data_IF_546471268329
#
_entry.id   IF_546471268329
#
_cell.length_a   1.000
_cell.length_b   1.000
_cell.length_c   1.000
_cell.angle_alpha   90.00
_cell.angle_beta   90.00
_cell.angle_gamma   90.00
#
_symmetry.space_group_name_H-M   'P 1'
#
loop_
_entity.id
_entity.type
_entity.pdbx_description
1 polymer ?
#
# COMPACT_ATOMS: atom_id res chain seq x y z
N UNK A 1 -12.73 17.36 -16.75
CA UNK A 1 -10.97 17.41 -17.63
C UNK A 1 -10.54 16.08 -16.63
N UNK A 2 -10.14 14.49 -17.64
CA UNK A 2 -9.67 13.61 -17.21
C UNK A 2 -8.34 13.84 -16.86
N UNK A 3 -7.96 13.57 -15.98
CA UNK A 3 -6.36 13.86 -15.72
C UNK A 3 -5.66 12.53 -15.60
N UNK A 4 -4.76 12.21 -16.30
CA UNK A 4 -3.67 11.05 -16.38
C UNK A 4 -2.33 11.31 -16.01
N UNK A 5 -1.92 10.67 -15.59
CA UNK A 5 -0.74 10.27 -15.01
C UNK A 5 0.68 10.17 -15.53
N UNK A 6 1.33 11.25 -15.85
CA UNK A 6 2.30 11.71 -17.40
C UNK A 6 3.53 11.18 -16.26
N UNK A 7 4.24 11.74 -15.47
CA UNK A 7 5.28 11.83 -14.83
C UNK A 7 5.94 10.65 -13.81
N UNK A 8 7.37 10.28 -13.75
CA UNK A 8 8.04 10.19 -12.64
C UNK A 8 8.90 11.16 -12.84
N UNK A 9 9.41 11.61 -11.27
CA UNK A 9 10.63 12.53 -11.08
C UNK A 9 11.40 11.66 -10.07
N UNK A 10 12.51 12.07 -10.42
CA UNK A 10 13.97 11.36 -9.29
C UNK A 10 15.14 12.54 -9.47
N UNK A 11 15.58 12.71 -8.68
CA UNK A 11 16.81 13.33 -8.24
C UNK A 11 18.48 12.66 -8.28
N UNK A 12 19.13 13.25 -9.24
CA UNK A 12 20.26 12.72 -9.27
C UNK A 12 21.31 13.91 -8.75
N UNK A 13 21.89 13.58 -8.16
CA UNK A 13 22.47 14.57 -7.20
C UNK A 13 21.63 15.99 -7.17
N UNK A 14 21.72 16.84 -7.36
CA UNK A 14 20.73 18.15 -7.30
C UNK A 14 19.79 18.40 -8.38
N UNK A 15 19.99 17.78 -9.55
CA UNK A 15 19.38 17.55 -10.61
C UNK A 15 18.17 17.11 -10.54
N UNK A 16 16.87 17.37 -10.89
CA UNK A 16 15.53 16.58 -10.93
C UNK A 16 15.45 16.14 -12.49
N UNK A 17 15.30 15.27 -12.51
CA UNK A 17 15.28 14.67 -13.99
C UNK A 17 13.52 13.91 -13.78
N UNK A 18 13.07 14.31 -14.98
CA UNK A 18 11.23 14.12 -14.86
C UNK A 18 11.12 13.33 -16.11
N UNK A 19 10.26 12.35 -15.95
CA UNK A 19 10.20 11.34 -17.22
C UNK A 19 9.04 10.68 -17.24
N UNK A 20 8.62 10.79 -18.63
CA UNK A 20 7.08 10.12 -18.85
C UNK A 20 7.15 9.07 -18.51
N UNK A 21 5.87 8.52 -17.85
CA UNK A 21 5.51 7.22 -17.57
C UNK A 21 4.68 6.28 -18.53
N UNK A 22 3.97 7.15 -19.49
CA UNK A 22 2.92 6.63 -20.81
C UNK A 22 3.11 8.04 -21.78
N UNK A 23 3.02 7.69 -22.91
CA UNK A 23 2.67 7.91 -23.68
C UNK A 23 2.04 9.63 -24.01
N UNK A 24 2.61 10.89 -24.23
CA UNK A 24 2.36 12.03 -23.77
C UNK A 24 1.72 12.74 -25.72
N UNK A 25 0.62 13.38 -25.45
CA UNK A 25 0.29 13.76 -27.20
C UNK A 25 0.76 15.28 -27.09
N UNK A 26 1.09 15.64 -27.94
CA UNK A 26 1.38 17.14 -28.09
C UNK A 26 0.23 18.06 -27.73
N UNK A 27 0.64 18.91 -26.93
CA UNK A 27 -0.37 19.89 -25.78
C UNK A 27 -1.45 19.32 -24.67
N UNK A 28 -0.98 17.83 -24.44
CA UNK A 28 -1.62 17.11 -23.51
C UNK A 28 -1.04 18.04 -21.84
N UNK A 29 -1.71 18.66 -21.06
CA UNK A 29 -1.06 19.29 -20.03
C UNK A 29 -0.30 17.82 -18.93
N UNK A 30 0.86 18.26 -18.45
CA UNK A 30 1.38 17.39 -17.51
C UNK A 30 0.98 17.17 -16.80
N UNK A 31 0.60 16.48 -15.72
CA UNK A 31 0.87 16.39 -14.37
C UNK A 31 1.56 14.78 -13.78
N UNK A 32 2.13 15.78 -13.05
CA UNK A 32 2.80 15.14 -11.75
C UNK A 32 1.84 14.29 -10.77
N UNK A 33 2.05 13.14 -10.49
CA UNK A 33 1.48 12.40 -9.24
C UNK A 33 1.72 13.30 -8.14
N UNK A 34 1.17 13.66 -6.81
CA UNK A 34 1.14 13.70 -5.94
C UNK A 34 1.66 12.69 -5.38
N UNK A 35 2.34 12.28 -5.36
CA UNK A 35 2.70 10.73 -4.31
C UNK A 35 3.24 10.68 -2.63
N UNK A 36 3.01 11.94 -2.11
CA UNK A 36 3.49 11.75 -1.16
C UNK A 36 3.19 12.98 0.09
N UNK A 37 2.11 13.12 0.93
CA UNK A 37 1.99 14.27 1.57
C UNK A 37 2.63 13.50 3.07
N UNK A 38 3.81 14.89 3.34
CA UNK A 38 4.35 14.92 4.61
C UNK A 38 3.49 15.17 5.56
N UNK A 39 3.44 14.00 6.23
CA UNK A 39 2.40 14.53 7.69
C UNK A 39 3.65 14.74 8.71
N UNK A 40 3.31 15.66 10.05
CA UNK A 40 4.22 15.77 10.84
C UNK A 40 4.19 14.31 11.55
N UNK A 41 4.43 13.27 11.60
CA UNK A 41 4.43 11.62 12.08
C UNK A 41 5.39 10.86 11.17
N UNK A 42 5.22 11.36 10.16
CA UNK A 42 5.54 10.40 9.03
C UNK A 42 5.26 10.10 7.71
N UNK A 43 5.69 10.05 6.27
CA UNK A 43 5.28 10.04 4.74
C UNK A 43 4.30 9.54 4.89
N UNK A 44 2.95 9.54 4.48
CA UNK A 44 2.39 8.82 3.97
C UNK A 44 2.07 9.02 2.01
N UNK A 45 1.73 7.76 1.53
CA UNK A 45 2.17 7.66 0.38
C UNK A 45 0.64 8.42 -0.05
N UNK A 46 0.72 9.24 -0.74
CA UNK A 46 -0.81 10.02 -1.17
C UNK A 46 -1.74 8.60 -2.38
N UNK A 47 -1.01 7.82 -2.91
CA UNK A 47 -1.94 6.53 -3.43
C UNK A 47 -2.34 5.59 -2.40
N UNK A 48 -1.32 5.66 -1.14
CA UNK A 48 -2.00 4.73 0.01
C UNK A 48 -3.58 5.61 0.97
N UNK A 49 -3.63 6.72 0.76
CA UNK A 49 -4.53 7.35 1.18
C UNK A 49 -6.18 7.43 0.54
N UNK A 50 -6.75 7.52 1.75
CA UNK A 50 -8.65 7.37 0.94
C UNK A 50 -8.96 8.76 -0.05
N UNK A 51 -9.58 8.67 -0.37
CA UNK A 51 -10.20 9.70 -1.66
C UNK A 51 -10.26 10.91 -0.85
N UNK A 52 -11.35 11.19 0.01
CA UNK A 52 -11.92 12.17 0.76
C UNK A 52 -10.26 12.66 1.60
N UNK A 53 -9.54 12.03 2.24
CA UNK A 53 -7.83 12.27 2.86
C UNK A 53 -7.41 12.90 1.93
N UNK A 54 -7.16 12.44 0.68
CA UNK A 54 -6.50 13.19 -0.28
C UNK A 54 -7.08 14.70 -0.84
N UNK A 55 -7.96 14.99 -1.08
CA UNK A 55 -8.60 15.88 -1.09
C UNK A 55 -8.73 16.80 -0.18
N UNK A 56 -8.94 16.40 1.03
CA UNK A 56 -8.52 17.76 2.13
C UNK A 56 -6.92 18.03 2.56
N UNK A 57 -6.16 17.11 2.31
CA UNK A 57 -4.79 17.60 2.47
C UNK A 57 -4.50 18.34 1.21
N UNK A 58 -5.08 17.92 -0.13
CA UNK A 58 -4.53 19.02 -1.14
C UNK A 58 -5.56 20.20 -0.98
N UNK A 59 -6.57 20.22 -0.05
CA UNK A 59 -7.05 21.89 0.56
C UNK A 59 -6.56 22.35 1.24
N UNK A 60 -5.54 21.67 1.77
CA UNK A 60 -5.01 22.45 3.29
C UNK A 60 -3.77 22.37 2.58
N UNK A 61 -2.92 21.94 2.07
CA UNK A 61 -1.60 21.92 1.91
C UNK A 61 -1.24 23.01 0.41
N UNK A 62 -1.79 22.64 -0.40
CA UNK A 62 -1.94 23.45 -1.65
C UNK A 62 -2.87 24.10 -2.64
N UNK A 63 -4.06 24.52 -1.64
CA UNK A 63 -5.33 25.29 -1.84
C UNK A 63 -6.03 24.64 -3.17
N UNK A 64 -5.83 23.36 -3.37
CA UNK A 64 -6.37 22.74 -4.14
C UNK A 64 -7.48 22.23 -4.44
N UNK A 65 -9.04 22.39 -4.99
CA UNK A 65 -10.06 21.04 -5.18
C UNK A 65 -9.85 20.07 -5.90
N UNK A 66 -9.65 19.08 -5.50
CA UNK A 66 -8.73 17.84 -6.56
C UNK A 66 -10.18 17.35 -7.45
N UNK A 67 -10.11 17.22 -8.51
CA UNK A 67 -10.83 17.05 -9.36
C UNK A 67 -10.65 15.83 -10.75
N UNK A 68 -9.70 14.92 -10.28
CA UNK A 68 -8.42 14.13 -10.88
C UNK A 68 -9.65 12.90 -10.97
N UNK A 69 -9.35 12.19 -12.07
CA UNK A 69 -10.74 10.77 -12.08
C UNK A 69 -10.59 10.23 -11.36
N UNK A 70 -9.53 9.69 -11.03
CA UNK A 70 -9.27 8.98 -9.54
C UNK A 70 -10.22 9.66 -8.26
N UNK A 71 -10.13 10.70 -8.13
CA UNK A 71 -10.87 11.66 -7.26
C UNK A 71 -12.87 11.23 -7.24
N UNK A 72 -12.73 12.06 -9.02
CA UNK A 72 -14.05 12.39 -9.63
C UNK A 72 -14.98 11.02 -9.54
N UNK A 73 -14.23 9.65 -9.93
CA UNK A 73 -14.74 8.56 -10.06
C UNK A 73 -14.01 7.86 -9.28
N UNK A 74 -14.96 7.09 -7.99
CA UNK A 74 -14.12 5.91 -6.99
C UNK A 74 -14.73 4.59 -7.64
N UNK A 75 -15.24 4.33 -9.04
CA UNK A 75 -14.72 2.83 -9.57
C UNK A 75 -13.52 2.56 -10.24
N UNK A 76 -13.12 3.72 -10.63
CA UNK A 76 -11.64 3.64 -11.62
C UNK A 76 -10.88 3.64 -10.36
N UNK A 77 -10.78 3.80 -9.15
CA UNK A 77 -9.64 3.35 -7.99
C UNK A 77 -9.79 2.41 -6.97
N UNK A 78 -11.15 1.66 -7.85
CA UNK A 78 -11.65 0.24 -7.60
C UNK A 78 -10.85 -0.84 -7.93
N UNK A 79 -9.57 -0.86 -8.39
CA UNK A 79 -9.02 -2.09 -8.40
C UNK A 79 -8.38 -2.38 -7.61
N UNK A 80 -8.86 -2.86 -6.38
CA UNK A 80 -8.74 -3.77 -4.93
C UNK A 80 -7.87 -2.77 -4.06
N UNK A 81 -7.42 -1.98 -4.34
CA UNK A 81 -6.49 -1.00 -3.25
C UNK A 81 -7.26 -0.28 -1.53
N UNK A 82 -8.41 -0.63 -2.09
CA UNK A 82 -9.49 0.04 -0.41
C UNK A 82 -10.61 -0.87 -0.64
N UNK A 83 -10.62 -2.22 -0.96
CA UNK A 83 -11.85 -2.83 -1.28
C UNK A 83 -12.05 -3.85 0.21
N UNK A 84 -13.63 -3.70 0.73
CA UNK A 84 -13.52 -4.29 1.63
C UNK A 84 -13.79 -6.22 0.88
N UNK A 85 -13.96 -7.09 2.21
CA UNK A 85 -14.11 -8.26 1.62
C UNK A 85 -15.67 -8.32 1.90
N UNK A 86 -16.08 -9.09 0.13
CA UNK A 86 -17.45 -9.35 0.24
C UNK A 86 -17.74 -10.63 1.25
N UNK A 87 -18.89 -10.68 1.88
CA UNK A 87 -19.91 -11.79 2.92
C UNK A 87 -20.11 -12.98 1.90
N UNK A 88 -20.85 -12.63 0.67
CA UNK A 88 -21.22 -13.58 0.40
C UNK A 88 -20.07 -14.12 -0.75
N UNK A 89 -19.20 -13.48 -1.38
CA UNK A 89 -18.40 -14.06 -2.96
C UNK A 89 -17.33 -13.92 -2.30
N UNK A 90 -16.57 -13.77 -1.06
CA UNK A 90 -14.99 -13.08 -0.93
C UNK A 90 -14.28 -12.05 -2.05
N UNK A 91 -15.28 -11.80 -2.85
CA UNK A 91 -14.21 -10.62 -3.44
C UNK A 91 -14.43 -9.22 -3.29
N UNK A 92 -14.18 -8.39 -3.68
CA UNK A 92 -13.89 -6.53 -3.72
C UNK A 92 -15.26 -6.01 -3.63
N UNK A 93 -15.60 -5.58 -2.28
CA UNK A 93 -16.63 -4.97 -1.92
C UNK A 93 -16.39 -3.72 -2.06
N UNK A 94 -16.89 -2.53 -2.57
CA UNK A 94 -16.53 -0.94 -2.08
C UNK A 94 -17.94 -0.35 -1.27
N UNK A 95 -17.30 0.75 -0.83
CA UNK A 95 -18.28 1.85 -0.08
C UNK A 95 -19.72 2.54 -1.00
N UNK A 96 -20.69 2.35 -0.56
CA UNK A 96 -21.48 3.41 -1.36
C UNK A 96 -21.86 4.40 -0.61
N UNK A 97 -21.40 5.69 -0.91
CA UNK A 97 -21.74 6.87 -0.12
C UNK A 97 -21.87 7.27 1.25
N UNK A 98 -21.91 7.92 2.20
CA UNK A 98 -21.19 8.53 3.18
C UNK A 98 -21.74 7.16 4.50
N UNK A 99 -22.36 5.92 4.82
CA UNK A 99 -22.58 5.51 5.05
C UNK A 99 -21.71 4.14 5.54
N UNK A 100 -22.19 3.20 5.86
CA UNK A 100 -20.95 1.72 6.20
C UNK A 100 -21.91 0.52 5.37
N UNK A 101 -22.39 1.50 4.38
CA UNK A 101 -22.96 0.14 2.96
C UNK A 101 -21.90 0.08 2.19
N UNK A 102 -21.75 -1.31 1.66
CA UNK A 102 -20.58 -1.61 0.69
C UNK A 102 -21.21 -2.27 -0.17
N UNK A 103 -20.77 -2.36 -1.30
CA UNK A 103 -21.44 -3.31 -2.63
C UNK A 103 -20.11 -4.05 -3.21
N UNK A 104 -20.35 -5.68 -3.69
CA UNK A 104 -19.51 -6.39 -4.16
C UNK A 104 -19.38 -5.97 -5.75
N UNK A 105 -18.16 -5.87 -6.30
CA UNK A 105 -17.88 -5.31 -7.32
C UNK A 105 -18.33 -6.98 -8.18
N UNK A 106 -17.93 -8.01 -7.78
CA UNK A 106 -18.00 -9.13 -8.81
C UNK A 106 -19.59 -9.47 -8.79
N UNK A 107 -20.29 -9.82 -7.38
CA UNK A 107 -21.60 -10.26 -7.85
C UNK A 107 -23.07 -9.44 -7.03
N UNK A 108 -22.32 -8.19 -7.10
CA UNK A 108 -23.56 -6.98 -6.75
C UNK A 108 -24.38 -6.86 -5.69
N UNK A 109 -24.22 -7.66 -4.39
CA UNK A 109 -24.29 -8.25 -3.50
C UNK A 109 -24.21 -6.80 -2.94
N UNK A 110 -25.07 -6.58 -1.88
CA UNK A 110 -24.96 -5.08 -1.16
C UNK A 110 -25.07 -5.53 0.53
N UNK A 111 -24.62 -4.94 1.21
CA UNK A 111 -24.63 -5.03 2.67
C UNK A 111 -23.75 -4.25 3.89
N UNK A 112 -24.18 -3.79 4.80
CA UNK A 112 -23.36 -3.01 5.48
C UNK A 112 -22.14 -3.82 6.59
N UNK A 113 -21.22 -3.11 6.53
CA UNK A 113 -20.42 -3.34 7.64
C UNK A 113 -20.60 -3.85 8.84
N UNK A 114 -19.97 -4.61 9.76
CA UNK A 114 -20.49 -4.46 11.05
C UNK A 114 -20.12 -3.26 11.83
N UNK A 115 -21.01 -3.30 12.90
CA UNK A 115 -21.08 -1.67 13.76
C UNK A 115 -19.57 -1.55 14.18
N UNK A 116 -18.75 -2.37 14.37
CA UNK A 116 -17.50 -2.09 15.69
C UNK A 116 -16.29 -2.14 14.18
N UNK A 117 -16.39 -2.49 13.00
CA UNK A 117 -15.53 -2.09 11.94
C UNK A 117 -15.11 -1.17 11.84
N UNK A 118 -15.43 0.28 12.16
CA UNK A 118 -15.02 1.07 12.00
C UNK A 118 -14.20 1.87 13.38
N UNK A 119 -14.34 1.11 14.04
CA UNK A 119 -13.34 0.84 15.79
C UNK A 119 -12.13 0.21 15.54
N UNK A 120 -12.49 -0.80 15.01
CA UNK A 120 -11.41 -1.90 14.52
C UNK A 120 -10.76 -1.47 13.36
N UNK A 121 -11.04 -0.77 12.39
CA UNK A 121 -10.01 -0.18 11.38
C UNK A 121 -9.11 0.74 11.93
N UNK A 122 -9.71 2.18 12.98
CA UNK A 122 -9.08 3.17 13.78
C UNK A 122 -7.56 2.33 14.14
N UNK A 123 -7.93 1.12 15.53
CA UNK A 123 -7.29 0.44 15.93
C UNK A 123 -5.73 0.10 15.41
N UNK A 124 -6.08 -0.97 13.94
CA UNK A 124 -5.50 -1.54 13.47
C UNK A 124 -4.52 -0.19 12.54
N UNK A 125 -5.14 1.05 12.01
CA UNK A 125 -4.21 2.07 11.63
C UNK A 125 -3.61 2.78 12.71
N UNK A 126 -3.58 2.52 13.73
CA UNK A 126 -3.24 2.89 14.85
C UNK A 126 -1.81 2.13 15.17
N UNK A 127 -1.85 0.84 15.25
CA UNK A 127 -0.66 -0.39 15.89
C UNK A 127 0.22 -0.69 14.52
N UNK A 128 -0.52 0.06 13.38
CA UNK A 128 0.65 0.01 11.74
C UNK A 128 1.71 0.91 11.86
N UNK A 129 1.01 2.19 12.07
CA UNK A 129 1.84 3.33 12.02
C UNK A 129 2.43 3.76 13.06
N UNK A 130 2.18 3.11 14.58
CA UNK A 130 2.63 3.47 15.41
C UNK A 130 4.83 3.21 15.16
N UNK A 131 5.06 3.78 16.23
CA UNK A 131 6.77 4.04 16.21
C UNK A 131 6.90 2.73 16.61
N UNK A 132 7.31 1.75 15.79
CA UNK A 132 8.09 0.52 16.48
C UNK A 132 9.38 0.33 17.37
N UNK A 133 9.29 -0.29 17.94
CA UNK A 133 10.57 -0.55 18.94
C UNK A 133 11.43 -1.69 18.44
N UNK A 134 10.43 -2.61 17.56
CA UNK A 134 11.28 -3.68 17.45
C UNK A 134 11.00 -4.86 18.36
N UNK A 135 10.59 -4.44 19.39
CA UNK A 135 9.70 -5.60 20.15
C UNK A 135 8.96 -7.03 19.73
N UNK A 136 9.27 -8.08 20.74
CA UNK A 136 8.89 -9.29 20.29
C UNK A 136 6.83 -8.57 20.24
N UNK A 137 6.54 -7.66 21.44
CA UNK A 137 4.94 -7.18 21.30
C UNK A 137 4.65 -6.36 20.22
N UNK A 138 5.89 -5.89 19.29
CA UNK A 138 5.07 -4.71 18.07
C UNK A 138 4.73 -5.83 17.21
N UNK A 139 5.57 -7.26 16.86
CA UNK A 139 5.11 -7.82 15.91
C UNK A 139 4.16 -8.59 15.99
N UNK A 140 3.98 -9.51 17.19
CA UNK A 140 2.74 -9.68 17.66
C UNK A 140 1.08 -9.24 17.82
N UNK A 141 1.77 -7.81 17.57
CA UNK A 141 0.47 -6.95 17.63
C UNK A 141 0.51 -6.38 16.06
N UNK A 142 1.62 -6.77 15.03
CA UNK A 142 1.35 -6.56 13.45
C UNK A 142 0.40 -7.85 13.04
N UNK A 143 0.75 -9.05 13.72
CA UNK A 143 0.52 -10.54 13.24
C UNK A 143 -1.25 -9.92 14.07
N UNK A 144 -1.38 -10.32 14.99
CA UNK A 144 -3.21 -9.88 15.07
C UNK A 144 -4.21 -9.08 14.53
N UNK A 145 -3.17 -7.38 13.66
CA UNK A 145 -3.68 -6.76 12.86
C UNK A 145 -3.96 -7.45 11.51
N UNK A 146 -2.83 -8.30 11.18
CA UNK A 146 -3.35 -9.17 10.03
C UNK A 146 -4.90 -10.02 9.98
N UNK A 147 -4.95 -10.79 11.19
CA UNK A 147 -5.62 -11.58 11.40
C UNK A 147 -7.27 -10.80 11.39
N UNK A 148 -7.23 -9.42 12.07
CA UNK A 148 -8.18 -8.35 11.98
C UNK A 148 -8.69 -8.35 10.52
N UNK A 149 -7.71 -7.72 9.78
CA UNK A 149 -7.42 -7.31 8.06
C UNK A 149 -7.90 -8.69 7.27
N UNK A 150 -7.66 -10.01 7.53
CA UNK A 150 -8.07 -10.87 6.52
C UNK A 150 -9.78 -10.97 6.56
N UNK A 151 -10.35 -10.79 8.05
CA UNK A 151 -11.91 -10.66 7.86
C UNK A 151 -12.76 -9.53 7.29
N UNK A 152 -12.02 -8.15 7.30
CA UNK A 152 -12.40 -7.13 6.93
C UNK A 152 -12.17 -6.54 5.49
N UNK A 153 -11.40 -7.07 4.80
CA UNK A 153 -10.90 -6.06 3.65
C UNK A 153 -10.81 -7.27 2.56
N UNK A 154 -10.41 -7.33 1.34
CA UNK A 154 -9.74 -7.73 0.66
C UNK A 154 -8.54 -7.67 0.04
N UNK A 155 -7.77 -9.38 0.10
CA UNK A 155 -6.42 -9.45 -0.13
C UNK A 155 -5.37 -8.45 -0.84
N UNK A 156 -5.97 -7.85 -1.50
CA UNK A 156 -4.88 -6.73 -1.70
C UNK A 156 -5.38 -5.30 -1.42
N UNK A 157 -5.95 -5.26 0.18
CA UNK A 157 -6.04 -3.55 0.49
C UNK A 157 -4.86 -3.42 1.01
N UNK A 158 -4.67 -1.92 0.63
CA UNK A 158 -3.03 -1.30 0.99
C UNK A 158 -2.84 -1.17 2.68
N UNK A 159 -3.40 -2.07 3.45
CA UNK A 159 -2.80 -1.88 4.88
C UNK A 159 -2.91 -2.94 4.90
N UNK A 160 -2.56 -4.11 4.11
CA UNK A 160 -1.60 -5.36 4.14
C UNK A 160 -0.18 -5.13 3.33
N UNK A 161 -0.07 -4.03 2.89
CA UNK A 161 1.14 -3.19 1.72
C UNK A 161 1.90 -2.58 3.51
N UNK A 162 1.30 -1.98 4.35
CA UNK A 162 1.99 -1.13 5.52
C UNK A 162 2.08 -2.21 6.50
N UNK A 163 1.17 -3.53 6.49
CA UNK A 163 1.64 -4.17 7.76
C UNK A 163 2.87 -5.08 7.69
N UNK A 164 2.68 -5.64 6.21
CA UNK A 164 3.89 -6.58 5.36
C UNK A 164 4.83 -5.78 5.40
N UNK A 165 5.30 -4.41 5.28
CA UNK A 165 6.30 -3.78 5.64
C UNK A 165 6.90 -3.59 6.85
N UNK A 166 6.33 -3.51 7.78
CA UNK A 166 6.56 -3.12 8.62
C UNK A 166 7.40 -4.10 9.16
N UNK A 167 6.52 -5.62 9.16
CA UNK A 167 6.92 -6.95 9.09
C UNK A 167 8.45 -7.07 8.40
N UNK A 168 8.59 -6.69 7.60
CA UNK A 168 9.94 -7.06 6.63
C UNK A 168 10.91 -5.84 7.07
N UNK A 169 10.71 -4.95 7.56
CA UNK A 169 11.45 -3.91 8.16
C UNK A 169 12.08 -5.07 9.65
N UNK A 170 11.12 -5.13 10.54
CA UNK A 170 11.59 -6.36 11.56
C UNK A 170 12.33 -7.10 11.70
N UNK A 171 11.84 -8.11 10.18
CA UNK A 171 13.07 -9.32 9.96
C UNK A 171 14.00 -9.19 9.52
N UNK A 172 14.08 -7.83 8.78
CA UNK A 172 15.51 -7.71 8.73
C UNK A 172 16.88 -6.86 9.77
N UNK A 173 15.61 -5.97 10.84
CA UNK A 173 16.51 -5.74 12.13
C UNK A 173 16.98 -7.23 13.07
N UNK A 174 16.28 -8.41 12.30
CA UNK A 174 16.43 -9.71 12.99
C UNK A 174 17.52 -10.80 12.30
N UNK A 175 17.74 -10.05 11.28
CA UNK A 175 18.37 -10.95 10.26
C UNK A 175 18.17 -12.28 9.86
N UNK A 176 16.48 -12.10 10.05
CA UNK A 176 15.75 -13.15 9.76
C UNK A 176 15.13 -13.00 8.22
N UNK A 177 16.17 -13.83 7.22
CA UNK A 177 16.62 -13.52 6.42
C UNK A 177 14.82 -14.86 5.52
N UNK A 178 14.77 -15.55 5.96
CA UNK A 178 13.75 -16.20 5.14
C UNK A 178 11.61 -15.19 5.37
N UNK A 179 11.52 -14.69 6.59
CA UNK A 179 10.70 -14.38 7.47
C UNK A 179 10.30 -12.78 6.09
N UNK A 180 11.69 -12.25 6.01
CA UNK A 180 12.05 -11.32 5.61
C UNK A 180 11.54 -11.19 3.79
N UNK A 181 12.12 -12.37 3.04
CA UNK A 181 12.10 -12.76 1.97
C UNK A 181 10.25 -12.87 1.23
N UNK A 182 9.66 -13.62 2.64
CA UNK A 182 8.06 -14.03 2.07
C UNK A 182 7.02 -12.92 2.44
N UNK A 183 8.14 -11.95 3.48
CA UNK A 183 7.11 -10.34 3.70
C UNK A 183 7.10 -9.87 2.03
N UNK A 184 8.49 -9.76 1.76
CA UNK A 184 8.97 -8.87 0.47
C UNK A 184 8.28 -9.13 -0.96
N UNK A 185 7.82 -10.68 -0.96
CA UNK A 185 7.22 -11.31 -1.69
C UNK A 185 5.97 -11.11 -1.82
N UNK A 186 5.15 -11.33 -1.01
CA UNK A 186 3.54 -10.71 -0.60
C UNK A 186 3.77 -9.51 -0.67
N UNK A 187 4.63 -8.32 -0.39
CA UNK A 187 4.92 -6.90 -0.42
C UNK A 187 4.85 -6.93 -2.49
N UNK A 188 5.25 -7.45 -2.80
CA UNK A 188 5.82 -7.53 -4.45
C UNK A 188 4.43 -8.09 -5.23
N UNK A 189 3.64 -8.91 -4.65
CA UNK A 189 2.69 -9.43 -5.43
C UNK A 189 1.47 -8.23 -5.07
N UNK A 190 1.32 -7.66 -3.98
CA UNK A 190 0.62 -6.41 -3.62
C UNK A 190 0.82 -5.22 -4.44
N UNK A 191 1.83 -5.27 -4.86
CA UNK A 191 2.31 -4.14 -6.06
C UNK A 191 2.19 -4.21 -7.16
N UNK A 192 2.41 -5.47 -7.38
CA UNK A 192 1.91 -5.98 -9.30
C UNK A 192 0.15 -5.59 -9.04
N UNK A 193 -0.73 -6.15 -8.35
CA UNK A 193 -2.17 -6.44 -8.45
C UNK A 193 -2.28 -5.28 -8.30
N UNK A 194 -2.24 -4.31 -7.85
CA UNK A 194 -2.50 -2.64 -7.68
C UNK A 194 -2.59 -1.95 -9.09
N UNK A 195 -1.87 -2.54 -9.93
CA UNK A 195 -1.38 -1.66 -10.89
C UNK A 195 -1.24 -0.69 -11.35
N UNK A 196 -0.48 -0.39 -10.45
CA UNK A 196 0.20 1.40 -10.06
C UNK A 196 1.52 1.28 -11.45
N UNK A 197 1.28 2.41 -11.68
CA UNK A 197 2.51 2.64 -12.59
C UNK A 197 3.93 3.37 -11.61
N UNK A 198 3.60 2.95 -10.54
CA UNK A 198 5.00 2.74 -9.36
C UNK A 198 6.08 1.91 -9.86
N UNK A 199 6.94 2.32 -10.57
CA UNK A 199 7.58 1.64 -11.55
C UNK A 199 8.78 1.76 -10.17
N UNK A 200 9.07 2.73 -9.83
CA UNK A 200 9.66 3.08 -8.27
C UNK A 200 9.70 2.47 -7.29
N UNK A 201 8.62 2.42 -6.59
CA UNK A 201 8.33 1.57 -5.64
C UNK A 201 9.03 -0.08 -5.70
N UNK A 202 8.50 -0.78 -7.13
CA UNK A 202 9.09 -1.84 -7.22
C UNK A 202 10.07 -1.53 -7.84
N UNK A 203 11.06 -0.88 -7.95
CA UNK A 203 12.23 -0.75 -7.92
C UNK A 203 13.07 -0.69 -6.85
N UNK A 204 12.71 0.25 -6.00
CA UNK A 204 13.66 -0.10 -4.81
C UNK A 204 13.06 -1.47 -4.13
N UNK A 205 12.12 -2.24 -4.32
CA UNK A 205 11.53 -3.52 -3.27
C UNK A 205 12.66 -4.53 -3.98
N UNK A 206 12.88 -4.78 -5.24
CA UNK A 206 13.93 -5.29 -5.80
C UNK A 206 15.16 -5.21 -5.20
N UNK A 207 15.52 -3.57 -5.68
CA UNK A 207 16.54 -3.29 -4.67
C UNK A 207 17.38 -3.86 -3.51
N UNK A 208 16.12 -3.73 -2.49
CA UNK A 208 16.18 -4.14 -1.08
C UNK A 208 16.68 -5.75 -1.30
N UNK A 209 15.79 -6.22 -2.06
CA UNK A 209 15.48 -7.96 -2.00
C UNK A 209 16.95 -8.56 -2.63
N UNK A 210 17.57 -7.92 -3.74
CA UNK A 210 18.58 -7.89 -4.14
C UNK A 210 19.68 -7.66 -2.96
N UNK A 211 19.84 -6.51 -2.63
CA UNK A 211 20.53 -6.18 -1.46
C UNK A 211 20.62 -7.27 -0.35
N UNK A 212 19.60 -7.76 0.27
CA UNK A 212 19.81 -8.67 1.59
C UNK A 212 20.37 -9.80 0.99
N UNK A 213 19.73 -10.34 -0.20
CA UNK A 213 20.01 -11.54 -0.67
C UNK A 213 21.64 -11.76 -0.61
N UNK A 214 22.46 -10.87 -1.46
CA UNK A 214 24.00 -10.58 -1.26
C UNK A 214 24.55 -10.42 -0.08
N UNK A 215 23.87 -9.69 0.76
CA UNK A 215 24.34 -9.99 2.16
C UNK A 215 24.32 -11.02 2.44
N UNK A 216 23.36 -12.03 2.82
CA UNK A 216 23.08 -13.43 3.22
C UNK A 216 23.95 -14.00 2.33
N UNK A 217 24.60 -14.14 1.29
CA UNK A 217 25.25 -14.78 0.38
C UNK A 217 26.43 -14.40 0.53
N UNK A 218 26.88 -12.91 1.14
CA UNK A 218 28.17 -12.96 1.67
C UNK A 218 28.33 -13.26 2.79
N UNK A 219 27.54 -13.44 3.73
CA UNK A 219 27.90 -14.11 4.98
C UNK A 219 28.09 -15.39 5.49
N UNK A 220 28.03 -16.49 4.25
CA UNK A 220 27.52 -17.84 3.92
C UNK A 220 26.01 -18.04 4.06
N UNK A 221 26.03 -19.14 3.23
CA UNK A 221 24.44 -19.44 3.92
C UNK A 221 25.11 -20.56 5.02
N UNK A 222 23.62 -20.20 6.35
CA UNK A 222 23.85 -21.03 7.85
C UNK A 222 23.78 -22.82 6.74
N UNK A 223 25.09 -23.63 7.10
CA UNK A 223 25.02 -24.64 6.87
C UNK A 223 23.79 -25.96 6.94
N UNK A 224 23.38 -26.07 5.54
CA UNK A 224 22.62 -26.74 5.66
C UNK A 224 22.70 -28.13 6.56
N UNK A 225 21.85 -28.56 7.80
CA UNK A 225 21.88 -29.38 8.51
C UNK A 225 21.44 -30.67 7.70
N UNK A 226 22.76 -31.48 7.51
CA UNK A 226 22.16 -32.66 6.65
C UNK A 226 21.83 -33.60 8.10
N UNK A 227 20.57 -33.44 8.05
CA UNK A 227 20.26 -34.61 9.14
C UNK A 227 18.79 -34.91 8.32
N UNK A 228 18.81 -36.18 7.41
CA UNK A 228 17.88 -36.84 6.91
C UNK A 228 18.89 -38.22 6.89
N UNK A 229 19.41 -38.64 7.74
CA UNK A 229 19.46 -40.51 8.12
C UNK A 229 18.15 -41.06 8.76
#
# INVERSE_FOLDING_TARGET
MIFTLCLSCSFVEDVAVVKANVDIKANEEIFRFCTTVFLPRGNMRFESAECEMRKELLKRLCFIDCKCEICTDPMKKKRAMDAYLCIKCKGPAAKIGQNMRVQCVKCNYKFTLLPDTPSKEKMVWYKVFKRHTGSKTDIEELYDCLKICENIYFLYHNIFLQIYKSLATFHVRQENAKEYLTCARIEMKLILERNVSNIMGYGILIYAVCLMTMTILSKGLPESNSELE
#
